data_IF_614833202901
#
_entry.id   IF_614833202901
#
_cell.length_a   1.000
_cell.length_b   1.000
_cell.length_c   1.000
_cell.angle_alpha   90.00
_cell.angle_beta   90.00
_cell.angle_gamma   90.00
#
_symmetry.space_group_name_H-M   'P 1'
#
loop_
_entity.id
_entity.type
_entity.pdbx_description
1 polymer ?
#
# COMPACT_ATOMS: atom_id res chain seq x y z
N UNK A 1 108.56 -69.01 74.53
CA UNK A 1 107.93 -70.52 73.81
C UNK A 1 106.41 -70.77 73.88
N UNK A 2 106.04 -70.32 72.55
CA UNK A 2 104.64 -71.42 72.44
C UNK A 2 103.79 -71.20 73.87
N UNK A 3 102.14 -70.28 73.69
CA UNK A 3 100.98 -71.18 73.06
C UNK A 3 99.81 -71.62 73.20
N UNK A 4 98.80 -71.33 73.45
CA UNK A 4 97.92 -71.55 73.47
C UNK A 4 96.42 -71.73 74.11
N UNK A 5 95.43 -71.38 74.01
CA UNK A 5 94.33 -71.42 72.74
C UNK A 5 93.28 -70.41 73.48
N UNK A 6 92.24 -69.83 72.52
CA UNK A 6 91.21 -69.83 72.03
C UNK A 6 89.75 -70.29 73.59
N UNK A 7 89.06 -68.74 73.74
CA UNK A 7 87.36 -69.33 73.49
C UNK A 7 86.51 -68.54 74.34
N UNK A 8 85.42 -67.78 73.66
CA UNK A 8 84.14 -67.56 74.66
C UNK A 8 83.94 -66.48 75.65
N UNK A 9 83.14 -65.70 75.50
CA UNK A 9 82.05 -65.38 76.29
C UNK A 9 82.91 -63.56 77.20
N UNK A 10 82.59 -62.52 76.91
CA UNK A 10 82.09 -61.81 77.54
C UNK A 10 81.48 -60.04 77.14
N UNK A 11 80.19 -59.90 77.22
CA UNK A 11 79.84 -58.34 77.43
C UNK A 11 81.23 -57.15 77.93
N UNK A 12 81.25 -56.28 76.96
CA UNK A 12 81.41 -55.10 77.63
C UNK A 12 81.00 -53.81 76.30
N UNK A 13 80.32 -53.03 77.33
CA UNK A 13 79.51 -51.59 77.56
C UNK A 13 80.23 -50.52 76.13
N UNK A 14 79.73 -50.12 75.65
CA UNK A 14 80.08 -47.97 74.99
C UNK A 14 79.99 -47.70 76.45
N UNK A 15 81.12 -46.46 76.30
CA UNK A 15 80.09 -45.16 75.75
C UNK A 15 81.51 -44.15 75.15
N UNK A 16 80.93 -43.70 74.20
CA UNK A 16 81.06 -41.94 74.37
C UNK A 16 81.37 -41.51 73.16
N UNK A 17 81.35 -40.11 72.47
CA UNK A 17 81.38 -39.65 70.96
C UNK A 17 82.53 -39.11 70.57
N UNK A 18 82.72 -39.19 69.44
CA UNK A 18 83.31 -38.56 68.60
C UNK A 18 82.71 -37.80 67.28
N UNK A 19 83.92 -36.35 67.65
CA UNK A 19 83.59 -35.44 66.75
C UNK A 19 83.16 -35.71 65.27
N UNK A 20 82.52 -34.99 64.48
CA UNK A 20 82.36 -34.99 63.08
C UNK A 20 83.58 -33.85 62.68
N UNK A 21 83.93 -34.20 61.72
CA UNK A 21 84.85 -33.27 60.59
C UNK A 21 84.29 -32.33 59.58
N UNK A 22 84.83 -31.27 59.51
CA UNK A 22 83.65 -30.20 58.59
C UNK A 22 83.91 -30.56 57.48
N UNK A 23 82.95 -31.09 56.81
CA UNK A 23 82.55 -31.20 55.14
C UNK A 23 82.70 -29.53 54.42
N UNK A 24 83.78 -29.47 53.04
CA UNK A 24 83.67 -28.33 53.11
C UNK A 24 82.83 -27.76 51.94
N UNK A 25 81.80 -26.78 51.93
CA UNK A 25 80.81 -26.03 51.22
C UNK A 25 80.93 -26.11 49.42
N UNK A 26 80.74 -27.08 48.69
CA UNK A 26 80.76 -27.22 47.46
C UNK A 26 79.64 -26.11 46.95
N UNK A 27 79.84 -24.98 46.42
CA UNK A 27 78.05 -24.41 45.92
C UNK A 27 77.53 -25.27 44.94
N UNK A 28 76.68 -25.97 44.79
CA UNK A 28 75.65 -26.27 43.99
C UNK A 28 75.36 -25.25 42.60
N UNK A 29 75.92 -24.98 41.50
CA UNK A 29 75.40 -23.80 40.84
C UNK A 29 74.08 -24.61 40.00
N UNK A 30 72.61 -24.34 40.48
CA UNK A 30 71.50 -24.88 39.83
C UNK A 30 71.06 -23.68 38.48
N UNK A 31 71.05 -24.08 37.21
CA UNK A 31 70.30 -23.33 36.31
C UNK A 31 69.34 -22.63 36.43
N UNK A 32 69.20 -21.39 36.10
CA UNK A 32 68.53 -20.66 36.14
C UNK A 32 67.14 -21.11 34.55
N UNK A 33 66.25 -21.69 35.24
CA UNK A 33 64.94 -22.00 34.21
C UNK A 33 64.68 -20.99 33.77
N UNK A 34 64.56 -20.32 32.49
CA UNK A 34 64.65 -19.62 31.78
C UNK A 34 62.53 -19.98 31.56
N UNK A 35 62.00 -19.31 32.01
CA UNK A 35 60.47 -18.81 31.77
C UNK A 35 60.15 -18.11 30.65
N UNK A 36 59.83 -18.37 29.82
CA UNK A 36 59.17 -17.59 28.42
C UNK A 36 57.67 -18.23 28.68
N UNK A 37 56.96 -16.74 28.47
CA UNK A 37 55.53 -16.79 28.67
C UNK A 37 54.62 -17.83 28.12
N UNK A 38 53.59 -18.37 29.20
CA UNK A 38 52.40 -18.67 28.03
C UNK A 38 51.58 -17.43 27.87
N UNK A 39 50.63 -17.42 27.36
CA UNK A 39 50.12 -16.38 26.43
C UNK A 39 49.16 -15.60 27.85
N UNK A 40 49.10 -14.09 28.05
CA UNK A 40 48.32 -13.48 28.36
C UNK A 40 46.77 -13.65 28.71
N UNK A 41 45.81 -13.83 27.83
CA UNK A 41 44.35 -13.68 27.75
C UNK A 41 43.67 -15.06 28.64
N UNK A 42 44.69 -16.05 29.10
CA UNK A 42 43.89 -16.87 30.32
C UNK A 42 44.26 -16.68 31.29
N UNK A 43 45.47 -15.60 31.28
CA UNK A 43 44.96 -15.06 33.21
C UNK A 43 44.01 -14.51 33.84
N UNK A 44 43.65 -13.57 33.07
CA UNK A 44 42.12 -12.31 32.89
C UNK A 44 41.45 -13.11 33.40
N UNK A 45 40.99 -14.31 32.94
CA UNK A 45 40.22 -15.37 33.36
C UNK A 45 40.61 -15.97 34.82
N UNK A 46 40.85 -15.69 35.37
CA UNK A 46 41.62 -16.47 36.44
C UNK A 46 41.32 -15.65 37.63
N UNK A 47 41.16 -14.21 37.36
CA UNK A 47 40.76 -13.19 39.05
C UNK A 47 39.94 -12.36 39.01
N UNK A 48 38.41 -13.97 38.44
CA UNK A 48 37.11 -13.43 38.05
C UNK A 48 36.76 -13.60 39.40
N UNK A 49 35.67 -13.04 40.30
CA UNK A 49 35.10 -13.86 41.02
C UNK A 49 34.12 -14.86 40.69
N UNK A 50 34.25 -16.28 41.46
CA UNK A 50 33.94 -17.15 40.75
C UNK A 50 32.02 -17.40 40.47
N UNK A 51 31.48 -16.09 40.60
CA UNK A 51 29.99 -16.20 40.68
C UNK A 51 29.92 -15.78 38.82
N UNK A 52 30.69 -14.66 38.71
CA UNK A 52 30.69 -14.02 37.28
C UNK A 52 31.42 -15.40 36.21
N UNK A 53 32.07 -16.41 36.52
CA UNK A 53 32.23 -17.25 35.64
C UNK A 53 31.48 -18.18 35.91
N UNK A 54 30.28 -18.78 36.53
CA UNK A 54 28.70 -19.13 35.86
C UNK A 54 27.85 -18.40 35.65
N UNK A 55 27.74 -16.77 36.17
CA UNK A 55 26.53 -16.37 35.21
C UNK A 55 26.94 -15.65 33.79
N UNK A 56 28.13 -15.96 33.33
CA UNK A 56 28.56 -15.01 31.70
C UNK A 56 27.96 -16.12 31.10
N UNK A 57 27.90 -17.35 30.96
CA UNK A 57 27.43 -18.62 30.14
C UNK A 57 25.98 -18.21 29.76
N UNK A 58 25.23 -18.15 30.85
CA UNK A 58 23.88 -18.30 31.16
C UNK A 58 23.49 -16.72 30.64
N UNK A 59 24.15 -15.92 30.84
CA UNK A 59 23.75 -14.20 30.36
C UNK A 59 24.01 -14.42 28.57
N UNK A 60 25.26 -14.76 28.99
CA UNK A 60 24.90 -15.53 26.50
C UNK A 60 24.19 -15.70 26.19
N UNK A 61 23.60 -16.63 26.50
CA UNK A 61 22.84 -17.32 25.92
C UNK A 61 21.09 -16.24 26.44
N UNK A 62 20.61 -16.25 27.78
CA UNK A 62 20.02 -15.21 27.61
C UNK A 62 19.80 -14.24 26.67
N UNK A 63 21.14 -13.23 26.20
CA UNK A 63 21.12 -12.69 25.50
C UNK A 63 20.79 -12.91 24.26
N UNK A 64 21.11 -14.12 23.38
CA UNK A 64 20.73 -15.14 22.77
C UNK A 64 19.96 -15.13 21.63
N UNK A 65 19.18 -15.55 23.03
CA UNK A 65 17.94 -16.57 22.99
C UNK A 65 16.98 -14.78 23.27
N UNK A 66 17.13 -13.94 24.06
CA UNK A 66 16.32 -12.62 23.01
C UNK A 66 16.42 -12.24 22.05
N UNK A 67 17.68 -12.27 21.53
CA UNK A 67 18.09 -11.81 19.84
C UNK A 67 16.91 -12.22 19.25
N UNK A 68 17.34 -13.51 19.15
CA UNK A 68 16.16 -14.38 18.53
C UNK A 68 14.81 -14.60 18.59
N UNK A 69 14.14 -14.49 19.48
CA UNK A 69 13.11 -13.62 19.95
C UNK A 69 12.66 -12.54 19.25
N UNK A 70 13.49 -11.60 19.58
CA UNK A 70 12.96 -10.10 18.73
C UNK A 70 13.02 -10.26 17.65
N UNK A 71 14.26 -10.87 16.70
CA UNK A 71 14.59 -11.13 15.22
C UNK A 71 13.19 -11.70 14.44
N UNK A 72 12.62 -13.10 15.52
CA UNK A 72 11.15 -13.63 15.05
C UNK A 72 9.83 -12.68 15.13
N UNK A 73 10.21 -12.04 16.04
CA UNK A 73 8.85 -10.78 15.96
C UNK A 73 9.03 -9.84 15.15
N UNK A 74 10.03 -9.55 15.16
CA UNK A 74 10.56 -7.94 13.66
C UNK A 74 10.04 -8.60 12.45
N UNK A 75 10.39 -9.83 12.12
CA UNK A 75 10.23 -10.92 10.65
C UNK A 75 8.78 -10.69 10.54
N UNK A 76 8.23 -11.57 11.50
CA UNK A 76 6.69 -11.84 11.61
C UNK A 76 5.50 -10.44 11.24
N UNK A 77 6.55 -9.11 11.92
CA UNK A 77 5.62 -8.55 11.98
C UNK A 77 5.95 -7.43 10.55
N UNK A 78 7.14 -7.15 9.99
CA UNK A 78 7.13 -7.03 8.48
C UNK A 78 6.42 -7.76 7.58
N UNK A 79 6.21 -8.88 7.18
CA UNK A 79 5.12 -9.63 6.46
C UNK A 79 3.85 -9.63 6.96
N UNK A 80 3.52 -9.38 8.20
CA UNK A 80 2.21 -9.30 8.46
C UNK A 80 1.86 -7.92 7.97
N UNK A 81 2.41 -6.32 7.69
CA UNK A 81 2.31 -5.37 7.45
C UNK A 81 1.82 -5.37 5.64
N UNK A 82 2.63 -5.99 5.14
CA UNK A 82 2.92 -6.14 3.77
C UNK A 82 1.88 -6.93 3.35
N UNK A 83 1.44 -7.96 4.03
CA UNK A 83 0.47 -8.61 3.11
C UNK A 83 -0.82 -8.15 3.30
N UNK A 84 -1.48 -7.25 4.65
CA UNK A 84 -2.38 -6.39 4.96
C UNK A 84 -2.54 -5.19 4.05
N UNK A 85 -1.05 -4.32 3.72
CA UNK A 85 -1.08 -3.11 2.74
C UNK A 85 -1.76 -3.75 1.07
N UNK A 86 -1.20 -4.97 0.72
CA UNK A 86 -1.63 -5.57 -0.57
C UNK A 86 -2.97 -5.98 -0.76
N UNK A 87 -3.26 -6.38 0.07
CA UNK A 87 -4.65 -7.46 0.39
C UNK A 87 -5.70 -5.79 0.49
N UNK A 88 -5.23 -4.51 1.02
CA UNK A 88 -6.29 -3.69 0.84
C UNK A 88 -5.96 -2.67 0.12
N UNK A 89 -4.81 -2.21 -0.73
CA UNK A 89 -5.11 -2.05 -1.96
C UNK A 89 -5.36 -2.68 -3.26
N UNK A 90 -5.30 -4.30 -3.11
CA UNK A 90 -6.34 -4.73 -4.35
C UNK A 90 -7.67 -4.90 -4.13
N UNK A 91 -7.85 -4.81 -2.88
CA UNK A 91 -9.58 -4.80 -2.57
C UNK A 91 -10.22 -3.28 -3.09
N UNK A 92 -9.58 -2.33 -2.53
CA UNK A 92 -10.08 -0.91 -2.57
C UNK A 92 -10.06 -0.70 -4.38
N UNK A 93 -8.74 -1.16 -5.30
CA UNK A 93 -8.79 -0.52 -6.66
C UNK A 93 -10.14 -1.19 -6.72
N UNK A 94 -10.30 -2.89 -6.79
CA UNK A 94 -11.42 -3.88 -6.77
C UNK A 94 -12.70 -3.04 -7.34
N UNK A 95 -13.03 -2.57 -5.83
CA UNK A 95 -13.78 -2.11 -4.98
C UNK A 95 -14.38 -0.87 -6.25
N UNK A 96 -13.58 0.62 -6.23
CA UNK A 96 -13.41 1.44 -6.60
C UNK A 96 -13.74 1.39 -8.44
N UNK A 97 -12.67 0.37 -9.02
CA UNK A 97 -13.13 0.15 -10.48
C UNK A 97 -14.24 -0.71 -10.63
N UNK A 98 -14.86 -1.32 -9.55
CA UNK A 98 -16.22 -1.91 -9.81
C UNK A 98 -17.55 -0.93 -10.01
N UNK A 99 -17.43 0.16 -9.16
CA UNK A 99 -18.09 1.37 -8.78
C UNK A 99 -18.28 2.07 -10.44
N UNK A 100 -16.87 2.41 -10.37
CA UNK A 100 -17.03 3.61 -11.63
C UNK A 100 -17.64 2.40 -12.70
N UNK A 101 -17.36 1.57 -12.89
CA UNK A 101 -17.78 0.44 -14.34
C UNK A 101 -19.63 0.65 -14.27
N UNK A 102 -19.91 -0.06 -12.80
CA UNK A 102 -21.17 0.35 -12.50
C UNK A 102 -21.92 1.29 -13.28
N UNK A 103 -21.42 2.91 -12.45
CA UNK A 103 -22.25 3.84 -12.80
C UNK A 103 -22.00 3.99 -14.65
N UNK A 104 -20.85 3.81 -15.27
CA UNK A 104 -20.94 3.75 -16.25
C UNK A 104 -21.56 3.44 -17.33
N UNK A 105 -21.75 1.71 -16.91
CA UNK A 105 -22.78 0.66 -17.50
C UNK A 105 -24.13 1.50 -17.60
N UNK A 106 -24.59 2.09 -16.25
CA UNK A 106 -25.76 2.29 -16.59
C UNK A 106 -25.80 3.12 -16.79
N UNK A 107 -24.94 4.55 -16.83
CA UNK A 107 -25.51 5.67 -17.81
C UNK A 107 -25.90 4.91 -19.24
N UNK A 108 -24.87 4.22 -19.58
CA UNK A 108 -24.85 3.85 -20.89
C UNK A 108 -26.32 3.22 -21.28
N UNK A 109 -26.76 2.33 -20.61
CA UNK A 109 -28.10 1.75 -20.71
C UNK A 109 -29.32 2.83 -20.68
N UNK A 110 -29.10 3.91 -19.85
CA UNK A 110 -29.63 5.17 -19.81
C UNK A 110 -30.04 6.03 -20.71
N UNK A 111 -28.93 6.13 -21.48
CA UNK A 111 -28.22 6.89 -22.82
C UNK A 111 -29.05 6.31 -24.03
N UNK A 112 -28.71 4.95 -23.75
CA UNK A 112 -29.35 4.05 -25.11
C UNK A 112 -31.26 3.90 -24.95
N UNK A 113 -31.66 3.81 -23.79
CA UNK A 113 -32.72 4.00 -23.75
C UNK A 113 -33.56 5.38 -23.95
N UNK A 114 -33.08 6.75 -23.68
CA UNK A 114 -33.58 7.68 -23.91
C UNK A 114 -33.20 7.97 -25.20
N UNK A 115 -31.98 7.91 -25.76
CA UNK A 115 -31.90 7.81 -27.47
C UNK A 115 -32.57 7.11 -27.91
N UNK A 116 -33.37 5.92 -27.72
CA UNK A 116 -34.15 5.10 -28.70
C UNK A 116 -35.87 5.18 -28.43
N UNK A 117 -35.98 5.86 -27.57
CA UNK A 117 -37.03 6.32 -27.33
C UNK A 117 -37.91 7.19 -28.32
N UNK A 118 -38.94 6.67 -28.60
CA UNK A 118 -39.85 7.22 -29.44
C UNK A 118 -40.43 8.11 -29.19
N UNK A 119 -40.42 9.75 -30.12
CA UNK A 119 -40.70 11.07 -30.00
C UNK A 119 -39.48 11.63 -28.91
N UNK A 120 -38.45 11.07 -28.98
CA UNK A 120 -37.32 12.04 -27.71
C UNK A 120 -36.89 12.90 -29.23
N UNK A 121 -36.20 12.13 -30.06
CA UNK A 121 -35.18 12.88 -31.40
C UNK A 121 -36.54 13.93 -31.90
N UNK A 122 -37.53 13.71 -32.16
CA UNK A 122 -39.01 14.67 -32.52
C UNK A 122 -38.89 15.45 -31.44
N UNK A 123 -39.03 15.57 -30.31
CA UNK A 123 -39.51 16.69 -29.22
C UNK A 123 -37.62 17.40 -29.29
N UNK A 124 -36.54 16.77 -29.40
CA UNK A 124 -35.47 17.28 -29.45
C UNK A 124 -35.64 18.32 -31.30
N UNK A 125 -35.83 17.61 -31.99
CA UNK A 125 -36.01 19.38 -32.75
C UNK A 125 -36.84 19.99 -32.80
N UNK A 126 -37.86 19.63 -32.29
CA UNK A 126 -38.88 20.62 -31.88
C UNK A 126 -38.26 21.53 -30.63
N UNK A 127 -37.19 21.15 -30.04
CA UNK A 127 -37.00 22.08 -28.75
C UNK A 127 -37.95 22.21 -28.09
N UNK A 128 -38.90 21.18 -27.85
CA UNK A 128 -40.17 20.89 -26.98
C UNK A 128 -39.77 20.58 -25.51
N UNK A 129 -39.26 21.36 -24.85
CA UNK A 129 -38.95 20.77 -23.58
C UNK A 129 -39.50 19.89 -22.57
N UNK A 130 -40.98 20.39 -22.64
CA UNK A 130 -42.38 19.43 -21.94
C UNK A 130 -42.41 18.40 -22.43
N UNK A 131 -42.24 18.22 -23.75
CA UNK A 131 -42.45 16.52 -24.51
C UNK A 131 -41.40 15.92 -24.07
N UNK A 132 -40.00 16.68 -24.18
CA UNK A 132 -38.53 15.28 -23.35
C UNK A 132 -38.92 15.45 -21.98
N UNK A 133 -39.16 16.36 -21.07
CA UNK A 133 -39.72 15.97 -19.76
C UNK A 133 -40.81 15.06 -19.62
N UNK A 134 -41.75 14.82 -19.94
CA UNK A 134 -42.71 13.59 -19.92
C UNK A 134 -41.73 12.33 -20.65
N UNK A 135 -40.92 12.48 -21.39
CA UNK A 135 -40.53 11.03 -22.14
C UNK A 135 -39.25 10.21 -20.91
N UNK A 136 -38.32 11.27 -20.78
CA UNK A 136 -36.96 11.12 -20.61
C UNK A 136 -37.07 11.05 -18.82
N UNK A 137 -38.27 12.12 -18.30
CA UNK A 137 -38.45 11.28 -16.76
C UNK A 137 -38.55 10.02 -16.41
N UNK A 138 -39.62 9.61 -16.88
CA UNK A 138 -40.19 8.10 -16.13
C UNK A 138 -38.36 7.55 -16.18
N UNK A 139 -37.79 7.40 -17.78
CA UNK A 139 -36.57 6.46 -17.77
C UNK A 139 -35.85 7.05 -16.91
N UNK A 140 -35.47 8.04 -16.69
CA UNK A 140 -34.01 8.90 -15.73
C UNK A 140 -34.82 8.66 -14.52
N UNK A 141 -35.79 8.14 -13.72
CA UNK A 141 -36.43 8.48 -12.16
C UNK A 141 -36.20 6.25 -12.04
N UNK A 142 -36.59 5.75 -13.14
CA UNK A 142 -36.91 3.84 -12.89
C UNK A 142 -35.42 4.09 -12.95
N UNK A 143 -34.57 4.13 -13.50
CA UNK A 143 -33.04 4.30 -14.10
C UNK A 143 -32.10 4.89 -12.73
N UNK A 144 -32.97 5.42 -11.87
CA UNK A 144 -32.00 6.07 -10.58
C UNK A 144 -30.62 6.71 -11.09
N UNK A 145 -30.92 7.75 -12.73
CA UNK A 145 -30.10 8.78 -12.74
C UNK A 145 -30.26 9.96 -12.67
N UNK A 146 -29.18 10.20 -11.91
CA UNK A 146 -29.09 11.39 -11.47
C UNK A 146 -29.09 12.77 -12.42
N UNK A 147 -28.88 12.78 -13.25
CA UNK A 147 -28.56 13.97 -14.29
C UNK A 147 -28.60 13.44 -15.67
N UNK A 148 -29.44 14.00 -16.60
CA UNK A 148 -29.34 13.85 -18.22
C UNK A 148 -30.12 15.23 -18.82
N UNK A 149 -28.61 15.47 -19.62
CA UNK A 149 -28.54 16.49 -20.97
C UNK A 149 -28.98 16.09 -22.76
N UNK A 150 -29.77 17.17 -22.73
CA UNK A 150 -29.95 16.60 -24.30
C UNK A 150 -28.93 17.97 -25.20
N UNK A 151 -28.61 17.40 -26.23
CA UNK A 151 -27.66 18.83 -26.75
C UNK A 151 -27.99 18.62 -28.33
N UNK A 152 -28.16 19.47 -28.84
CA UNK A 152 -28.36 19.93 -30.32
C UNK A 152 -27.15 20.11 -31.14
N UNK A 153 -27.38 19.33 -32.30
CA UNK A 153 -26.25 19.51 -33.24
C UNK A 153 -24.83 20.33 -33.25
N UNK A 154 -25.12 21.67 -32.72
CA UNK A 154 -24.13 22.92 -32.65
C UNK A 154 -23.40 22.30 -30.67
N UNK A 155 -24.51 21.35 -30.06
CA UNK A 155 -24.05 21.39 -28.61
C UNK A 155 -24.34 22.07 -27.68
N UNK A 156 -24.75 22.93 -28.45
CA UNK A 156 -26.29 23.67 -27.37
C UNK A 156 -27.00 23.24 -26.46
N UNK A 157 -27.33 23.51 -25.18
CA UNK A 157 -28.36 22.51 -24.19
C UNK A 157 -29.68 22.92 -24.75
N UNK A 158 -30.60 21.83 -25.02
CA UNK A 158 -31.72 22.17 -24.93
C UNK A 158 -32.72 21.80 -24.20
N UNK A 159 -32.45 20.61 -23.51
CA UNK A 159 -33.47 19.90 -22.06
C UNK A 159 -32.22 19.26 -21.10
N UNK A 160 -32.46 19.81 -19.80
CA UNK A 160 -31.73 19.19 -18.34
C UNK A 160 -32.72 18.60 -17.86
N UNK A 161 -32.59 17.17 -16.78
CA UNK A 161 -33.05 16.71 -15.99
C UNK A 161 -32.23 16.86 -14.88
N UNK A 162 -32.35 17.04 -13.44
CA UNK A 162 -31.80 16.63 -12.05
C UNK A 162 -32.98 16.14 -11.40
N UNK A 163 -32.65 14.83 -11.01
CA UNK A 163 -33.09 14.11 -10.05
C UNK A 163 -32.93 14.89 -8.77
N UNK A 164 -32.05 14.54 -7.75
CA UNK A 164 -31.43 15.28 -6.89
C UNK A 164 -31.06 17.21 -6.74
N UNK A 165 -32.73 17.26 -6.63
CA UNK A 165 -32.88 19.04 -6.51
C UNK A 165 -32.43 19.02 -4.69
N UNK A 166 -30.75 19.56 -4.66
CA UNK A 166 -30.88 20.71 -3.65
C UNK A 166 -30.48 21.71 -4.33
N UNK A 167 -31.41 23.14 -3.97
CA UNK A 167 -31.33 23.95 -4.62
C UNK A 167 -30.25 24.66 -4.85
N UNK A 168 -29.35 24.38 -5.62
CA UNK A 168 -27.95 25.40 -5.86
C UNK A 168 -28.39 25.14 -7.09
N UNK A 169 -29.16 26.28 -7.99
CA UNK A 169 -29.36 26.51 -9.17
C UNK A 169 -27.72 26.81 -9.47
N UNK A 170 -26.51 25.69 -10.14
CA UNK A 170 -25.88 25.87 -10.63
C UNK A 170 -25.56 26.03 -12.30
N UNK A 171 -25.42 27.45 -12.58
CA UNK A 171 -25.07 27.65 -13.87
C UNK A 171 -24.63 27.12 -14.65
N UNK A 172 -25.26 25.47 -15.01
CA UNK A 172 -24.37 24.73 -16.02
C UNK A 172 -24.76 25.32 -17.31
N UNK A 173 -25.63 26.07 -17.88
CA UNK A 173 -25.54 26.78 -19.07
C UNK A 173 -24.26 27.67 -19.19
N UNK A 174 -23.16 28.02 -18.10
CA UNK A 174 -22.24 28.20 -18.92
C UNK A 174 -21.04 27.43 -19.08
N UNK A 175 -21.68 26.19 -19.31
CA UNK A 175 -20.45 24.98 -19.39
C UNK A 175 -20.52 24.73 -21.32
N UNK A 176 -19.72 25.03 -21.79
CA UNK A 176 -19.36 24.81 -23.09
C UNK A 176 -19.25 23.27 -23.57
N UNK A 177 -20.19 22.65 -23.67
CA UNK A 177 -20.44 21.22 -23.60
C UNK A 177 -19.50 20.72 -25.18
N UNK A 178 -19.95 21.93 -26.30
CA UNK A 178 -19.81 21.46 -27.68
C UNK A 178 -17.82 21.51 -27.21
N UNK A 179 -17.19 22.09 -26.73
CA UNK A 179 -15.16 22.07 -26.75
C UNK A 179 -15.25 20.99 -26.24
N UNK A 180 -16.12 19.96 -25.01
CA UNK A 180 -15.55 19.49 -24.30
C UNK A 180 -15.75 17.89 -25.08
N UNK A 181 -14.47 16.86 -25.43
CA UNK A 181 -14.04 15.54 -25.99
C UNK A 181 -15.36 15.27 -26.46
N UNK A 182 -15.86 14.07 -25.29
CA UNK A 182 -16.69 13.21 -25.78
C UNK A 182 -18.04 13.38 -26.57
N UNK A 183 -18.42 14.71 -25.87
CA UNK A 183 -19.22 15.67 -27.34
C UNK A 183 -18.97 15.70 -28.34
N UNK A 184 -17.93 16.51 -28.71
CA UNK A 184 -17.33 16.29 -30.22
C UNK A 184 -17.06 15.21 -30.82
N UNK A 185 -16.69 14.14 -30.33
CA UNK A 185 -16.09 13.06 -31.02
C UNK A 185 -17.73 12.65 -31.25
N UNK A 186 -18.94 12.65 -30.11
CA UNK A 186 -20.20 12.10 -31.11
C UNK A 186 -20.28 13.02 -32.13
N UNK A 187 -20.87 14.24 -31.54
CA UNK A 187 -21.21 15.41 -32.76
C UNK A 187 -20.81 15.06 -34.28
N UNK A 188 -18.95 14.91 -34.28
CA UNK A 188 -18.27 14.67 -35.59
C UNK A 188 -18.81 13.14 -36.17
N UNK A 189 -19.09 12.24 -35.24
CA UNK A 189 -19.28 11.01 -35.80
C UNK A 189 -18.45 9.84 -36.25
N UNK A 190 -17.85 10.28 -35.27
CA UNK A 190 -16.49 9.16 -34.68
C UNK A 190 -16.96 8.22 -34.29
N UNK A 191 -16.41 7.01 -34.06
CA UNK A 191 -16.81 5.51 -34.12
C UNK A 191 -15.62 4.82 -33.64
N UNK A 192 -15.25 4.03 -32.57
CA UNK A 192 -14.07 3.19 -32.09
C UNK A 192 -14.11 1.99 -32.00
N UNK A 193 -13.79 1.02 -31.80
CA UNK A 193 -13.74 -0.33 -31.56
C UNK A 193 -15.14 -0.35 -30.75
N UNK A 194 -15.25 0.12 -29.40
CA UNK A 194 -16.27 0.29 -28.45
C UNK A 194 -17.45 0.78 -29.01
N UNK A 195 -17.62 1.83 -30.07
CA UNK A 195 -18.68 1.97 -30.45
C UNK A 195 -18.64 4.01 -30.75
N UNK A 196 -20.14 4.45 -30.95
CA UNK A 196 -20.24 5.71 -31.01
C UNK A 196 -20.41 6.38 -30.16
N UNK A 197 -19.74 5.76 -29.23
CA UNK A 197 -20.03 6.39 -27.28
C UNK A 197 -19.44 6.73 -26.68
N UNK A 198 -19.60 7.98 -25.83
CA UNK A 198 -18.08 8.11 -25.58
C UNK A 198 -17.93 8.69 -23.91
N UNK A 199 -17.50 7.76 -22.25
CA UNK A 199 -17.56 8.88 -21.45
C UNK A 199 -16.44 9.46 -20.93
N UNK A 200 -16.68 10.21 -20.03
CA UNK A 200 -15.51 10.99 -19.69
C UNK A 200 -15.82 11.84 -18.34
N UNK A 201 -14.95 12.46 -17.46
CA UNK A 201 -15.44 13.47 -16.48
C UNK A 201 -15.28 14.84 -16.58
N UNK A 202 -16.55 15.46 -16.29
CA UNK A 202 -16.73 16.72 -16.43
C UNK A 202 -16.75 17.36 -15.57
N UNK A 203 -15.73 18.99 -15.12
CA UNK A 203 -15.57 19.62 -13.89
C UNK A 203 -16.78 20.57 -14.29
N UNK A 204 -17.93 20.32 -13.46
CA UNK A 204 -18.87 21.45 -13.52
C UNK A 204 -18.67 22.24 -12.35
N UNK A 205 -19.42 23.24 -12.12
CA UNK A 205 -19.61 24.17 -10.57
C UNK A 205 -19.45 23.05 -9.18
N UNK A 206 -20.47 22.21 -9.62
CA UNK A 206 -21.04 21.27 -8.50
C UNK A 206 -20.53 20.40 -8.40
N UNK A 207 -18.97 20.34 -8.55
CA UNK A 207 -18.52 19.02 -8.78
C UNK A 207 -17.89 18.07 -9.85
N UNK A 208 -17.05 17.02 -9.57
CA UNK A 208 -16.88 16.30 -11.01
C UNK A 208 -17.85 15.41 -11.60
N UNK A 209 -18.49 15.69 -12.49
CA UNK A 209 -19.14 14.66 -12.73
C UNK A 209 -18.93 13.41 -14.20
N UNK A 210 -19.33 11.73 -13.95
CA UNK A 210 -19.15 11.24 -15.00
C UNK A 210 -20.24 11.28 -16.14
N UNK A 211 -19.74 11.69 -17.07
CA UNK A 211 -20.55 11.74 -18.38
C UNK A 211 -20.43 10.29 -19.30
N UNK A 212 -21.83 9.96 -19.94
CA UNK A 212 -21.76 9.00 -20.53
C UNK A 212 -22.33 9.80 -22.18
N UNK A 213 -21.86 10.60 -23.27
CA UNK A 213 -22.61 10.60 -24.54
C UNK A 213 -22.73 9.91 -25.24
N UNK A 214 -24.13 10.42 -26.22
CA UNK A 214 -24.17 9.13 -27.61
C UNK A 214 -24.85 9.81 -28.06
N UNK A 215 -25.18 9.67 -29.47
CA UNK A 215 -25.98 10.25 -30.50
C UNK A 215 -27.11 10.33 -30.19
N UNK A 216 -28.02 11.26 -30.79
CA UNK A 216 -29.29 11.18 -30.88
C UNK A 216 -29.86 11.60 -32.02
N UNK A 217 -30.29 10.52 -32.68
CA UNK A 217 -30.27 10.05 -34.15
C UNK A 217 -32.21 10.21 -34.80
N UNK A 218 -32.45 11.35 -35.67
CA UNK A 218 -33.48 11.30 -36.32
C UNK A 218 -33.90 10.95 -37.84
N UNK A 219 -34.07 10.15 -38.30
CA UNK A 219 -34.62 9.16 -39.72
C UNK A 219 -32.55 9.15 -40.18
N UNK A 220 -31.48 8.12 -39.22
CA UNK A 220 -30.52 8.06 -39.06
C UNK A 220 -29.29 8.85 -39.82
N UNK A 221 -30.07 10.38 -39.54
CA UNK A 221 -29.84 11.60 -39.11
C UNK A 221 -29.24 12.10 -37.79
N UNK A 222 -28.05 12.47 -37.79
CA UNK A 222 -27.79 13.26 -36.10
C UNK A 222 -27.81 14.55 -35.74
N UNK A 223 -28.96 14.66 -34.90
CA UNK A 223 -29.64 15.56 -34.43
C UNK A 223 -29.25 16.22 -33.22
N UNK A 224 -28.01 15.68 -32.32
CA UNK A 224 -27.67 15.90 -31.20
C UNK A 224 -26.95 14.89 -30.48
N UNK A 225 -26.53 15.03 -29.08
CA UNK A 225 -26.04 14.22 -28.18
C UNK A 225 -27.12 14.13 -26.98
N UNK A 226 -27.02 12.93 -26.25
CA UNK A 226 -27.40 12.61 -25.10
C UNK A 226 -26.46 12.28 -23.97
N UNK A 227 -26.69 13.36 -23.18
CA UNK A 227 -25.59 13.05 -22.08
C UNK A 227 -26.28 12.77 -21.04
N UNK A 228 -25.64 11.95 -20.13
CA UNK A 228 -26.29 10.52 -19.05
C UNK A 228 -25.24 10.88 -17.79
N UNK A 229 -25.47 11.65 -16.95
CA UNK A 229 -24.21 11.76 -15.53
C UNK A 229 -24.50 10.99 -14.30
N UNK A 230 -23.21 10.95 -13.59
CA UNK A 230 -23.55 10.43 -12.39
C UNK A 230 -22.10 11.61 -11.71
N UNK A 231 -23.17 12.19 -10.38
CA UNK A 231 -21.63 12.88 -9.94
C UNK A 231 -20.73 12.17 -8.78
N UNK A 232 -19.29 12.34 -9.06
CA UNK A 232 -18.37 11.30 -8.73
C UNK A 232 -18.54 11.48 -7.00
N UNK A 233 -18.82 12.75 -6.51
CA UNK A 233 -19.11 12.74 -4.97
C UNK A 233 -20.21 11.88 -4.96
N UNK A 234 -21.30 11.31 -5.22
CA UNK A 234 -21.75 10.28 -4.93
C UNK A 234 -21.84 8.90 -4.66
N UNK A 235 -20.48 8.41 -4.98
CA UNK A 235 -19.65 8.04 -4.90
C UNK A 235 -18.65 7.47 -3.79
N UNK A 236 -18.00 8.36 -3.52
CA UNK A 236 -17.60 8.56 -1.77
C UNK A 236 -17.97 7.56 -1.15
N UNK A 237 -18.97 7.91 -0.70
CA UNK A 237 -19.52 7.65 0.70
C UNK A 237 -19.35 5.93 0.63
N UNK A 238 -19.56 5.71 -0.36
CA UNK A 238 -19.57 3.94 -0.85
C UNK A 238 -18.25 3.24 -0.84
N UNK A 239 -17.37 4.19 -1.46
CA UNK A 239 -16.13 4.13 -1.99
C UNK A 239 -15.32 3.79 -0.04
N UNK A 240 -15.43 4.89 0.38
CA UNK A 240 -14.91 5.11 1.80
C UNK A 240 -15.39 4.03 2.75
N UNK A 241 -16.45 3.44 2.61
CA UNK A 241 -17.49 2.28 3.48
C UNK A 241 -16.99 0.87 3.41
N UNK A 242 -16.38 0.81 2.04
CA UNK A 242 -16.56 -0.60 1.23
C UNK A 242 -14.83 -1.02 0.95
N UNK A 243 -13.74 0.45 0.92
CA UNK A 243 -12.70 0.59 0.96
C UNK A 243 -12.07 0.58 2.12
N UNK A 244 -11.52 0.00 2.81
CA UNK A 244 -10.79 0.60 4.16
C UNK A 244 -9.27 1.56 3.85
N UNK A 245 -9.55 2.06 2.62
CA UNK A 245 -8.50 2.62 1.86
C UNK A 245 -8.97 3.92 1.76
N UNK A 246 -7.84 4.87 1.02
CA UNK A 246 -8.41 6.20 0.70
C UNK A 246 -8.18 6.25 -0.93
N UNK A 247 -8.84 6.57 -1.58
CA UNK A 247 -8.81 6.18 -2.82
C UNK A 247 -8.76 8.11 -3.58
N UNK A 248 -7.87 7.95 -4.85
CA UNK A 248 -7.53 9.15 -6.11
C UNK A 248 -8.45 8.31 -7.03
N UNK A 249 -9.26 9.00 -7.87
CA UNK A 249 -9.23 8.88 -8.94
C UNK A 249 -9.23 9.83 -9.99
N UNK A 250 -8.37 9.66 -11.19
CA UNK A 250 -7.48 10.23 -11.79
C UNK A 250 -8.62 10.39 -13.60
N UNK A 251 -8.15 11.59 -14.28
CA UNK A 251 -8.49 11.49 -15.35
C UNK A 251 -7.78 11.27 -16.33
N UNK A 252 -7.84 10.83 -17.35
CA UNK A 252 -6.85 10.32 -18.48
C UNK A 252 -6.11 11.25 -18.92
N UNK A 253 -6.18 11.95 -18.32
CA UNK A 253 -4.97 13.46 -18.48
C UNK A 253 -3.94 13.11 -17.51
N UNK A 254 -4.32 12.87 -16.20
CA UNK A 254 -3.38 12.31 -15.34
C UNK A 254 -3.61 13.46 -13.59
N UNK A 255 -4.54 14.35 -14.02
CA UNK A 255 -5.07 15.09 -13.22
C UNK A 255 -6.23 14.59 -12.58
N UNK A 256 -6.50 14.74 -10.68
CA UNK A 256 -7.30 13.84 -9.78
C UNK A 256 -8.93 14.86 -10.30
N UNK A 257 -9.37 13.73 -10.46
CA UNK A 257 -10.50 13.98 -10.36
C UNK A 257 -11.86 14.29 -9.36
N UNK A 258 -11.34 12.88 -7.93
CA UNK A 258 -11.59 12.89 -7.06
C UNK A 258 -11.04 12.13 -6.08
N UNK A 259 -11.00 12.54 -4.49
CA UNK A 259 -9.83 12.26 -3.85
C UNK A 259 -11.00 12.03 -2.59
N UNK A 260 -10.58 11.03 -1.63
CA UNK A 260 -10.72 11.00 -0.50
C UNK A 260 -9.78 11.23 0.73
N UNK A 261 -9.01 11.72 0.48
CA UNK A 261 -7.36 11.96 1.30
C UNK A 261 -8.23 13.75 1.58
N UNK A 262 -8.07 14.11 2.83
CA UNK A 262 -8.34 15.26 3.77
C UNK A 262 -7.52 16.32 3.08
N UNK A 263 -8.22 17.19 2.85
CA UNK A 263 -7.64 18.74 2.07
C UNK A 263 -6.73 19.55 2.90
N UNK A 264 -5.35 19.48 1.80
CA UNK A 264 -4.17 19.90 2.08
C UNK A 264 -2.95 18.90 1.69
N UNK A 265 -3.60 17.46 1.43
CA UNK A 265 -2.71 16.11 1.28
C UNK A 265 -1.60 16.74 -0.05
N UNK A 266 -0.61 16.62 -0.28
CA UNK A 266 0.35 16.84 -1.48
C UNK A 266 -0.37 15.41 -2.33
N UNK A 267 -0.80 15.68 -2.88
CA UNK A 267 -1.23 14.50 -4.35
C UNK A 267 -0.68 14.23 -5.08
N UNK A 268 0.12 12.93 -5.29
CA UNK A 268 1.06 12.73 -6.47
C UNK A 268 0.36 12.57 -7.53
N UNK A 269 1.00 14.01 -8.81
CA UNK A 269 0.57 14.00 -9.85
C UNK A 269 0.76 12.00 -10.41
N UNK A 270 -0.15 11.63 -11.35
CA UNK A 270 0.70 10.17 -12.24
C UNK A 270 1.55 10.77 -13.37
N UNK A 271 2.80 10.75 -13.21
CA UNK A 271 3.86 10.96 -14.15
C UNK A 271 3.13 9.59 -15.12
N UNK A 272 4.21 10.50 -16.36
CA UNK A 272 3.50 9.94 -17.84
C UNK A 272 3.76 8.30 -17.82
N UNK A 273 5.19 7.89 -17.58
CA UNK A 273 5.27 6.62 -17.31
C UNK A 273 4.54 5.59 -16.11
N UNK A 274 3.67 6.03 -15.42
CA UNK A 274 2.44 5.28 -14.69
C UNK A 274 1.68 5.44 -15.74
N UNK A 275 0.99 6.36 -16.41
CA UNK A 275 0.04 6.75 -17.67
C UNK A 275 0.07 5.66 -18.71
N UNK A 276 1.16 5.48 -19.02
CA UNK A 276 1.32 4.36 -20.26
C UNK A 276 1.79 2.98 -19.40
N UNK A 277 1.12 2.98 -18.42
CA UNK A 277 1.10 1.65 -17.56
C UNK A 277 -0.10 0.65 -17.43
N UNK A 278 -0.96 1.55 -17.29
CA UNK A 278 -2.49 1.58 -16.96
C UNK A 278 -3.01 1.35 -18.29
#
# INVERSE_FOLDING_TARGET
>A
MNLTKSEADDYIQRPGPTVLPKMKSEQIKIPKIRHQPLARPMAAFLSLPLRLKITIPYLAVAILLAGLATWVITQSFVTKLQERFNVQLVDGFETASTQVYQAESKALITERAIARTIGVAEAAAARDTASLNTLIRPLAVNAHVPLVHVLDASGALIYELRLTSEEIVRDEAAIDFAAWAPVRRVLAGESDNLGDKYSGVLDVPGGPILYVAGPLLLNNERLGVVLVGFPLETFLPQMIADSSAQVNLYRPDGQVALSTFPKGSEMPLLTSEILAAV
#
